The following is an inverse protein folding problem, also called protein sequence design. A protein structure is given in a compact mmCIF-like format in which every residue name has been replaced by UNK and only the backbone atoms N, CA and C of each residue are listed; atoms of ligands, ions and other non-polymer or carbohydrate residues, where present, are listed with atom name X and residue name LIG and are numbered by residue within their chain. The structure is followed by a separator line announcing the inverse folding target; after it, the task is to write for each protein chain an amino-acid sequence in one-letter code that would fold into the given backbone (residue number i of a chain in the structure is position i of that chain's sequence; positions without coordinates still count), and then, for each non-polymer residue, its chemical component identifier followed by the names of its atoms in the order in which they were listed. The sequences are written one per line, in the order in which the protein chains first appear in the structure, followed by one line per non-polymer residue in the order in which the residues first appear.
data_IF_038556398662
#
_entry.id   IF_038556398662
#
_cell.length_a   1.000
_cell.length_b   1.000
_cell.length_c   1.000
_cell.angle_alpha   90.00
_cell.angle_beta   90.00
_cell.angle_gamma   90.00
#
_symmetry.space_group_name_H-M   'P 1'
#
loop_
_entity.id
_entity.type
_entity.pdbx_description
1 polymer ?
2 polymer ?
3 non-polymer ?
4 non-polymer ?
5 water ?
#
# COMPACT_ATOMS: atom_id res chain seq x y z
N UNK A 1 16.08 -18.21 4.22
CA UNK A 1 16.81 -17.52 3.13
C UNK A 1 18.00 -16.73 3.65
N UNK A 2 18.31 -15.62 2.99
CA UNK A 2 19.55 -14.82 3.13
C UNK A 2 19.79 -14.38 4.59
N UNK A 3 18.73 -14.08 5.36
CA UNK A 3 18.85 -13.34 6.62
C UNK A 3 18.66 -14.29 7.80
N UNK A 4 18.58 -15.60 7.50
CA UNK A 4 18.28 -16.70 8.45
C UNK A 4 19.28 -16.79 9.60
N UNK A 5 20.53 -16.34 9.42
CA UNK A 5 21.58 -16.39 10.48
C UNK A 5 21.69 -15.05 11.26
N UNK A 6 20.96 -13.99 10.87
CA UNK A 6 21.00 -12.74 11.64
C UNK A 6 19.85 -12.69 12.66
N UNK A 7 20.14 -12.11 13.82
CA UNK A 7 19.17 -11.94 14.92
C UNK A 7 18.01 -11.06 14.47
N UNK A 8 16.83 -11.38 14.97
CA UNK A 8 15.60 -10.58 14.72
C UNK A 8 15.85 -9.11 15.09
N UNK A 9 16.39 -8.81 16.28
CA UNK A 9 16.55 -7.40 16.73
C UNK A 9 17.57 -6.69 15.82
N UNK A 10 18.63 -7.38 15.38
CA UNK A 10 19.71 -6.86 14.49
C UNK A 10 19.15 -6.52 13.10
N UNK A 11 18.23 -7.34 12.59
CA UNK A 11 17.54 -7.08 11.31
C UNK A 11 16.71 -5.81 11.43
N UNK A 12 15.99 -5.66 12.54
CA UNK A 12 15.13 -4.47 12.80
C UNK A 12 16.03 -3.23 12.92
N UNK A 13 17.06 -3.31 13.76
CA UNK A 13 18.05 -2.21 13.91
C UNK A 13 18.61 -1.85 12.53
N UNK A 14 18.98 -2.86 11.72
CA UNK A 14 19.64 -2.66 10.39
C UNK A 14 18.64 -2.13 9.39
N UNK A 15 17.35 -2.47 9.52
CA UNK A 15 16.27 -1.89 8.68
C UNK A 15 16.14 -0.37 8.97
N UNK A 16 16.35 0.02 10.23
CA UNK A 16 16.25 1.45 10.64
C UNK A 16 17.45 2.26 10.10
N UNK A 17 18.65 1.69 10.19
CA UNK A 17 19.89 2.25 9.58
C UNK A 17 19.68 2.43 8.08
N UNK A 18 19.19 1.40 7.39
CA UNK A 18 18.93 1.38 5.93
C UNK A 18 17.99 2.52 5.56
N UNK A 19 16.88 2.69 6.28
CA UNK A 19 15.92 3.80 6.03
C UNK A 19 16.68 5.13 6.07
N UNK A 20 17.54 5.36 7.08
CA UNK A 20 18.28 6.65 7.23
C UNK A 20 19.29 6.79 6.09
N UNK A 21 19.84 5.69 5.57
CA UNK A 21 20.80 5.70 4.44
C UNK A 21 20.06 5.75 3.10
N UNK A 22 18.73 5.63 3.12
CA UNK A 22 17.84 5.52 1.93
C UNK A 22 18.23 4.30 1.10
N UNK A 23 18.65 3.22 1.77
CA UNK A 23 18.94 1.93 1.12
C UNK A 23 17.68 1.06 1.26
N UNK A 24 16.70 1.29 0.38
CA UNK A 24 15.34 0.74 0.56
C UNK A 24 15.35 -0.75 0.16
N UNK A 25 16.23 -1.16 -0.76
CA UNK A 25 16.36 -2.61 -1.11
C UNK A 25 16.83 -3.36 0.14
N UNK A 26 17.90 -2.89 0.76
CA UNK A 26 18.47 -3.45 2.01
C UNK A 26 17.40 -3.46 3.10
N UNK A 27 16.66 -2.35 3.24
CA UNK A 27 15.62 -2.19 4.28
C UNK A 27 14.55 -3.26 4.06
N UNK A 28 14.13 -3.49 2.80
CA UNK A 28 13.11 -4.51 2.49
C UNK A 28 13.67 -5.89 2.80
N UNK A 29 14.92 -6.19 2.42
CA UNK A 29 15.50 -7.53 2.63
C UNK A 29 15.60 -7.84 4.14
N UNK A 30 16.02 -6.88 4.96
CA UNK A 30 16.13 -7.01 6.44
C UNK A 30 14.72 -7.24 7.03
N UNK A 31 13.71 -6.49 6.59
CA UNK A 31 12.34 -6.64 7.14
C UNK A 31 11.72 -7.96 6.68
N UNK A 32 12.03 -8.44 5.47
CA UNK A 32 11.64 -9.77 4.99
C UNK A 32 12.24 -10.81 5.96
N UNK A 33 13.53 -10.69 6.25
CA UNK A 33 14.22 -11.59 7.20
C UNK A 33 13.58 -11.53 8.58
N UNK A 34 13.25 -10.33 9.05
CA UNK A 34 12.55 -10.11 10.32
C UNK A 34 11.22 -10.88 10.33
N UNK A 35 10.41 -10.74 9.28
CA UNK A 35 9.10 -11.45 9.16
C UNK A 35 9.35 -12.97 9.21
N UNK A 36 10.32 -13.46 8.46
CA UNK A 36 10.59 -14.93 8.32
C UNK A 36 11.08 -15.55 9.64
N UNK A 37 11.44 -14.77 10.66
CA UNK A 37 11.67 -15.26 12.05
C UNK A 37 10.37 -15.85 12.61
N UNK A 38 9.24 -15.49 11.98
CA UNK A 38 7.94 -16.11 12.25
C UNK A 38 7.20 -15.53 13.45
N UNK A 39 7.77 -14.52 14.13
CA UNK A 39 7.07 -13.80 15.23
C UNK A 39 6.24 -12.65 14.61
N UNK A 40 5.13 -12.29 15.26
CA UNK A 40 4.23 -11.17 14.84
C UNK A 40 5.05 -9.88 14.88
N UNK A 41 4.69 -8.89 14.07
CA UNK A 41 5.39 -7.59 14.02
C UNK A 41 4.68 -6.62 14.96
N UNK A 42 5.45 -5.81 15.69
CA UNK A 42 4.92 -4.62 16.42
C UNK A 42 4.39 -3.58 15.42
N UNK A 43 3.73 -2.52 15.89
CA UNK A 43 3.26 -1.40 15.03
C UNK A 43 4.45 -0.77 14.28
N UNK A 44 5.55 -0.45 14.98
CA UNK A 44 6.76 0.15 14.38
C UNK A 44 7.31 -0.81 13.30
N UNK A 45 7.42 -2.10 13.61
CA UNK A 45 7.91 -3.15 12.68
C UNK A 45 7.00 -3.24 11.44
N UNK A 46 5.68 -3.22 11.57
CA UNK A 46 4.77 -3.20 10.39
C UNK A 46 5.09 -1.97 9.53
N UNK A 47 5.29 -0.81 10.16
CA UNK A 47 5.56 0.43 9.41
C UNK A 47 6.88 0.30 8.64
N UNK A 48 7.92 -0.30 9.25
CA UNK A 48 9.24 -0.46 8.61
C UNK A 48 9.10 -1.32 7.35
N UNK A 49 8.43 -2.46 7.47
CA UNK A 49 8.15 -3.42 6.36
C UNK A 49 7.46 -2.67 5.22
N UNK A 50 6.40 -1.91 5.53
CA UNK A 50 5.56 -1.23 4.52
C UNK A 50 6.36 -0.13 3.82
N UNK A 51 7.04 0.73 4.58
CA UNK A 51 7.85 1.86 4.05
C UNK A 51 8.92 1.28 3.12
N UNK A 52 9.56 0.18 3.52
CA UNK A 52 10.65 -0.48 2.77
C UNK A 52 10.13 -0.88 1.39
N UNK A 53 9.09 -1.71 1.34
CA UNK A 53 8.58 -2.25 0.05
C UNK A 53 7.92 -1.14 -0.77
N UNK A 54 7.28 -0.17 -0.12
CA UNK A 54 6.62 0.95 -0.83
C UNK A 54 7.70 1.74 -1.57
N UNK A 55 8.87 1.94 -0.96
CA UNK A 55 9.96 2.71 -1.59
C UNK A 55 10.51 1.88 -2.76
N UNK A 56 10.66 0.57 -2.59
CA UNK A 56 11.18 -0.33 -3.66
C UNK A 56 10.17 -0.37 -4.82
N UNK A 57 8.91 -0.69 -4.55
CA UNK A 57 7.89 -0.84 -5.63
C UNK A 57 7.65 0.54 -6.28
N UNK A 58 7.82 1.63 -5.53
CA UNK A 58 7.68 2.98 -6.09
C UNK A 58 8.66 3.26 -7.22
N UNK A 59 9.95 2.99 -7.01
CA UNK A 59 10.99 3.08 -8.06
C UNK A 59 10.63 2.28 -9.30
N UNK A 60 10.08 1.07 -9.12
CA UNK A 60 9.74 0.17 -10.24
C UNK A 60 8.50 0.72 -10.99
N UNK A 61 7.50 1.26 -10.27
CA UNK A 61 6.27 1.82 -10.88
C UNK A 61 6.65 3.06 -11.70
N UNK A 62 7.38 4.02 -11.13
CA UNK A 62 7.93 5.19 -11.87
C UNK A 62 8.68 4.69 -13.11
N UNK A 63 9.58 3.72 -12.97
CA UNK A 63 10.38 3.17 -14.09
C UNK A 63 9.43 2.63 -15.17
N UNK A 64 8.48 1.76 -14.78
CA UNK A 64 7.48 1.09 -15.67
C UNK A 64 6.67 2.11 -16.49
N UNK A 65 6.21 3.21 -15.89
CA UNK A 65 5.31 4.19 -16.56
C UNK A 65 6.12 4.94 -17.63
N UNK A 66 7.36 5.28 -17.33
CA UNK A 66 8.30 5.94 -18.29
C UNK A 66 8.43 5.02 -19.50
N UNK A 67 8.76 3.74 -19.28
CA UNK A 67 8.99 2.73 -20.35
C UNK A 67 7.70 2.46 -21.12
N UNK A 68 6.57 2.27 -20.43
CA UNK A 68 5.26 1.95 -21.05
C UNK A 68 4.86 3.09 -22.00
N UNK A 69 5.10 4.33 -21.58
CA UNK A 69 4.80 5.56 -22.37
C UNK A 69 5.69 5.63 -23.62
N UNK A 70 6.97 5.27 -23.51
CA UNK A 70 7.86 5.21 -24.69
C UNK A 70 7.33 4.12 -25.62
N UNK A 71 7.11 2.92 -25.09
CA UNK A 71 6.54 1.76 -25.83
C UNK A 71 5.31 2.20 -26.63
N UNK A 72 4.33 2.81 -25.96
CA UNK A 72 3.06 3.27 -26.60
C UNK A 72 3.40 4.28 -27.71
N UNK A 73 4.28 5.25 -27.43
CA UNK A 73 4.72 6.27 -28.43
C UNK A 73 5.30 5.55 -29.66
N UNK A 74 6.12 4.53 -29.46
CA UNK A 74 6.83 3.78 -30.54
C UNK A 74 5.87 2.87 -31.33
N UNK A 75 4.59 2.77 -30.94
CA UNK A 75 3.58 1.93 -31.64
C UNK A 75 2.77 2.80 -32.62
N UNK A 83 12.05 -2.18 -33.51
CA UNK A 83 12.90 -3.14 -32.77
C UNK A 83 12.31 -3.54 -31.42
N UNK A 84 12.72 -4.70 -30.85
CA UNK A 84 12.07 -5.26 -29.66
C UNK A 84 12.53 -4.64 -28.33
N UNK A 85 13.52 -3.74 -28.35
CA UNK A 85 14.27 -3.41 -27.11
C UNK A 85 13.33 -2.77 -26.08
N UNK A 86 12.43 -1.91 -26.51
CA UNK A 86 11.57 -1.11 -25.58
C UNK A 86 10.64 -2.08 -24.84
N UNK A 87 9.93 -2.91 -25.61
CA UNK A 87 9.04 -3.97 -25.08
C UNK A 87 9.85 -4.87 -24.14
N UNK A 88 11.04 -5.31 -24.55
CA UNK A 88 11.91 -6.26 -23.80
C UNK A 88 12.29 -5.64 -22.45
N UNK A 89 12.70 -4.37 -22.43
CA UNK A 89 13.15 -3.73 -21.18
C UNK A 89 11.93 -3.43 -20.28
N UNK A 90 10.81 -2.99 -20.86
CA UNK A 90 9.55 -2.78 -20.10
C UNK A 90 9.16 -4.10 -19.42
N UNK A 91 9.25 -5.21 -20.16
CA UNK A 91 8.99 -6.59 -19.66
C UNK A 91 9.93 -6.91 -18.50
N UNK A 92 11.20 -6.48 -18.58
CA UNK A 92 12.23 -6.81 -17.57
C UNK A 92 11.82 -6.13 -16.26
N UNK A 93 11.56 -4.83 -16.35
CA UNK A 93 11.13 -3.99 -15.19
C UNK A 93 9.80 -4.54 -14.62
N UNK A 94 8.81 -4.83 -15.47
CA UNK A 94 7.47 -5.34 -15.09
C UNK A 94 7.64 -6.65 -14.31
N UNK A 95 8.52 -7.52 -14.78
CA UNK A 95 8.78 -8.84 -14.16
C UNK A 95 9.38 -8.63 -12.77
N UNK A 96 10.35 -7.73 -12.61
CA UNK A 96 10.98 -7.46 -11.29
C UNK A 96 9.94 -6.83 -10.36
N UNK A 97 9.07 -5.94 -10.88
CA UNK A 97 7.93 -5.33 -10.14
C UNK A 97 6.97 -6.41 -9.63
N UNK A 98 6.63 -7.36 -10.49
CA UNK A 98 5.74 -8.50 -10.15
C UNK A 98 6.40 -9.35 -9.07
N UNK A 99 7.72 -9.57 -9.17
CA UNK A 99 8.49 -10.32 -8.16
C UNK A 99 8.43 -9.66 -6.80
N UNK A 100 8.56 -8.34 -6.72
CA UNK A 100 8.45 -7.63 -5.41
C UNK A 100 7.01 -7.74 -4.90
N UNK A 101 6.03 -7.50 -5.77
CA UNK A 101 4.60 -7.65 -5.34
C UNK A 101 4.40 -9.09 -4.85
N UNK A 102 4.86 -10.10 -5.61
CA UNK A 102 4.68 -11.54 -5.28
C UNK A 102 5.37 -11.83 -3.93
N UNK A 103 6.54 -11.23 -3.69
CA UNK A 103 7.29 -11.44 -2.41
C UNK A 103 6.48 -10.92 -1.24
N UNK A 104 5.92 -9.71 -1.36
CA UNK A 104 5.16 -9.05 -0.25
C UNK A 104 3.89 -9.86 0.01
N UNK A 105 3.17 -10.24 -1.05
CA UNK A 105 1.92 -11.07 -0.93
C UNK A 105 2.23 -12.40 -0.26
N UNK A 106 3.39 -12.97 -0.59
CA UNK A 106 3.95 -14.20 0.03
C UNK A 106 4.10 -14.03 1.51
N UNK A 107 4.66 -12.91 1.96
CA UNK A 107 4.85 -12.65 3.39
C UNK A 107 3.49 -12.51 4.07
N UNK A 108 2.55 -11.84 3.44
CA UNK A 108 1.22 -11.57 4.02
C UNK A 108 0.45 -12.90 4.15
N UNK A 109 0.54 -13.76 3.16
CA UNK A 109 -0.15 -15.08 3.20
C UNK A 109 0.65 -16.08 4.05
N UNK A 110 1.96 -15.92 4.24
CA UNK A 110 2.81 -16.91 4.95
C UNK A 110 3.73 -16.24 5.97
N UNK A 111 3.22 -15.77 7.12
CA UNK A 111 1.89 -16.07 7.64
C UNK A 111 1.35 -14.87 8.44
N UNK A 112 1.55 -13.63 7.97
CA UNK A 112 1.28 -12.40 8.77
C UNK A 112 -0.23 -12.24 9.01
N UNK A 113 -1.04 -12.47 7.99
CA UNK A 113 -2.49 -12.17 8.04
C UNK A 113 -3.16 -13.18 8.97
N UNK A 114 -2.90 -14.48 8.81
CA UNK A 114 -3.62 -15.52 9.60
C UNK A 114 -3.27 -15.39 11.09
N UNK A 115 -2.13 -14.78 11.47
CA UNK A 115 -1.75 -14.58 12.90
C UNK A 115 -2.15 -13.18 13.39
N UNK A 116 -2.67 -12.29 12.53
CA UNK A 116 -3.13 -10.92 12.88
C UNK A 116 -4.58 -10.96 13.41
N UNK A 117 -4.75 -10.90 14.74
CA UNK A 117 -6.07 -10.89 15.42
C UNK A 117 -6.56 -9.47 15.71
N UNK A 118 -5.67 -8.56 16.11
CA UNK A 118 -6.04 -7.16 16.45
C UNK A 118 -6.39 -6.39 15.18
N UNK A 119 -7.31 -5.43 15.30
CA UNK A 119 -7.82 -4.61 14.18
C UNK A 119 -6.66 -3.83 13.54
N UNK A 120 -5.78 -3.24 14.36
CA UNK A 120 -4.70 -2.34 13.87
C UNK A 120 -3.73 -3.15 13.00
N UNK A 121 -3.44 -4.39 13.38
CA UNK A 121 -2.53 -5.28 12.61
C UNK A 121 -3.25 -5.88 11.39
N UNK A 122 -4.44 -6.45 11.55
CA UNK A 122 -5.18 -7.17 10.48
C UNK A 122 -5.56 -6.19 9.36
N UNK A 123 -6.04 -5.00 9.72
CA UNK A 123 -6.46 -4.00 8.71
C UNK A 123 -5.19 -3.55 7.99
N UNK A 124 -4.07 -3.39 8.70
CA UNK A 124 -2.80 -2.95 8.10
C UNK A 124 -2.39 -3.95 7.01
N UNK A 125 -2.42 -5.24 7.33
CA UNK A 125 -1.95 -6.32 6.43
C UNK A 125 -2.90 -6.46 5.26
N UNK A 126 -4.23 -6.38 5.48
CA UNK A 126 -5.20 -6.53 4.36
C UNK A 126 -5.07 -5.33 3.42
N UNK A 127 -4.82 -4.14 3.96
CA UNK A 127 -4.58 -2.93 3.13
C UNK A 127 -3.38 -3.16 2.20
N UNK A 128 -2.25 -3.62 2.77
CA UNK A 128 -1.03 -3.97 2.02
C UNK A 128 -1.39 -4.99 0.92
N UNK A 129 -2.19 -6.00 1.25
CA UNK A 129 -2.59 -7.05 0.30
C UNK A 129 -3.35 -6.39 -0.87
N UNK A 130 -4.35 -5.56 -0.59
CA UNK A 130 -5.05 -4.79 -1.63
C UNK A 130 -4.08 -3.91 -2.42
N UNK A 131 -3.22 -3.22 -1.71
CA UNK A 131 -2.21 -2.36 -2.35
C UNK A 131 -1.32 -3.15 -3.35
N UNK A 132 -0.81 -4.28 -2.96
CA UNK A 132 0.23 -4.75 -3.87
C UNK A 132 -0.49 -5.56 -5.03
N UNK A 133 -1.70 -6.13 -4.83
CA UNK A 133 -2.59 -6.59 -5.94
C UNK A 133 -2.93 -5.41 -6.88
N UNK A 134 -3.14 -4.20 -6.35
CA UNK A 134 -3.37 -2.98 -7.18
C UNK A 134 -2.13 -2.67 -8.03
N UNK A 135 -0.92 -2.76 -7.47
CA UNK A 135 0.35 -2.57 -8.24
C UNK A 135 0.42 -3.62 -9.36
N UNK A 136 0.02 -4.86 -9.11
CA UNK A 136 -0.03 -5.90 -10.18
C UNK A 136 -1.10 -5.50 -11.21
N UNK A 137 -2.29 -5.08 -10.75
CA UNK A 137 -3.38 -4.54 -11.60
C UNK A 137 -2.86 -3.47 -12.57
N UNK A 138 -2.00 -2.56 -12.10
CA UNK A 138 -1.53 -1.42 -12.93
C UNK A 138 -0.86 -1.97 -14.20
N UNK A 139 -0.12 -3.08 -14.12
CA UNK A 139 0.75 -3.57 -15.24
C UNK A 139 0.09 -4.77 -15.91
N UNK A 140 -1.06 -5.22 -15.40
CA UNK A 140 -1.79 -6.43 -15.84
C UNK A 140 -2.55 -6.17 -17.14
N UNK A 141 -2.38 -7.04 -18.14
CA UNK A 141 -3.15 -7.07 -19.41
C UNK A 141 -4.01 -8.34 -19.40
N UNK A 144 -7.02 -12.84 -16.94
CA UNK A 144 -6.34 -12.94 -15.62
C UNK A 144 -6.39 -11.59 -14.87
N UNK A 145 -6.33 -10.47 -15.57
CA UNK A 145 -6.41 -9.10 -14.96
C UNK A 145 -7.63 -9.01 -14.03
N UNK A 146 -8.74 -9.64 -14.41
CA UNK A 146 -10.02 -9.53 -13.67
C UNK A 146 -9.81 -10.14 -12.29
N UNK A 147 -9.17 -11.31 -12.22
CA UNK A 147 -8.92 -12.02 -10.94
C UNK A 147 -8.02 -11.16 -10.03
N UNK A 148 -6.96 -10.56 -10.59
CA UNK A 148 -6.01 -9.71 -9.82
C UNK A 148 -6.82 -8.56 -9.19
N UNK A 149 -7.59 -7.88 -10.03
CA UNK A 149 -8.47 -6.75 -9.63
C UNK A 149 -9.43 -7.25 -8.53
N UNK A 150 -10.05 -8.41 -8.70
CA UNK A 150 -10.99 -8.95 -7.67
C UNK A 150 -10.20 -9.29 -6.38
N UNK A 151 -8.96 -9.76 -6.49
CA UNK A 151 -8.09 -10.00 -5.29
C UNK A 151 -7.86 -8.69 -4.52
N UNK A 152 -7.52 -7.59 -5.20
CA UNK A 152 -7.37 -6.27 -4.56
C UNK A 152 -8.69 -5.87 -3.86
N UNK A 153 -9.81 -5.82 -4.59
CA UNK A 153 -11.17 -5.45 -4.07
C UNK A 153 -11.45 -6.23 -2.78
N UNK A 154 -11.27 -7.55 -2.84
CA UNK A 154 -11.60 -8.47 -1.71
C UNK A 154 -10.76 -8.14 -0.48
N UNK A 155 -9.44 -7.94 -0.66
CA UNK A 155 -8.52 -7.57 0.45
C UNK A 155 -8.96 -6.23 1.04
N UNK A 156 -9.20 -5.24 0.17
CA UNK A 156 -9.62 -3.87 0.56
C UNK A 156 -10.94 -3.93 1.34
N UNK A 157 -11.92 -4.67 0.80
CA UNK A 157 -13.30 -4.72 1.36
C UNK A 157 -13.27 -5.37 2.74
N UNK A 158 -12.48 -6.45 2.90
CA UNK A 158 -12.34 -7.15 4.20
C UNK A 158 -11.72 -6.17 5.20
N UNK A 159 -10.66 -5.47 4.80
CA UNK A 159 -10.02 -4.40 5.61
C UNK A 159 -11.07 -3.36 5.99
N UNK A 160 -11.87 -2.88 5.02
CA UNK A 160 -12.86 -1.81 5.24
C UNK A 160 -13.89 -2.27 6.28
N UNK A 161 -14.41 -3.51 6.12
CA UNK A 161 -15.46 -4.05 7.03
C UNK A 161 -14.91 -4.04 8.46
N UNK A 162 -13.66 -4.48 8.67
CA UNK A 162 -13.09 -4.57 10.05
C UNK A 162 -12.85 -3.16 10.60
N UNK A 163 -12.34 -2.24 9.75
CA UNK A 163 -12.00 -0.85 10.12
C UNK A 163 -13.26 -0.11 10.59
N UNK A 164 -14.38 -0.26 9.86
CA UNK A 164 -15.67 0.37 10.19
C UNK A 164 -16.19 -0.15 11.54
N UNK A 165 -16.06 -1.44 11.79
CA UNK A 165 -16.55 -2.08 13.03
C UNK A 165 -15.64 -1.74 14.21
N UNK A 166 -14.32 -1.64 14.00
CA UNK A 166 -13.34 -1.76 15.12
C UNK A 166 -12.57 -0.47 15.41
N UNK A 167 -12.53 0.49 14.50
CA UNK A 167 -11.66 1.69 14.59
C UNK A 167 -12.51 2.95 14.51
N UNK A 168 -12.14 4.05 15.19
CA UNK A 168 -12.88 5.29 15.01
C UNK A 168 -12.61 5.84 13.62
N UNK A 169 -13.50 6.73 13.11
CA UNK A 169 -13.37 7.26 11.75
C UNK A 169 -12.09 8.05 11.50
N UNK A 170 -11.43 8.58 12.55
CA UNK A 170 -10.16 9.34 12.39
C UNK A 170 -8.93 8.42 12.40
N UNK A 171 -9.10 7.13 12.69
CA UNK A 171 -7.96 6.19 12.75
C UNK A 171 -7.14 6.35 11.48
N UNK A 172 -5.85 6.73 11.59
CA UNK A 172 -5.02 6.94 10.40
C UNK A 172 -4.93 5.71 9.49
N UNK A 173 -4.91 4.50 10.07
CA UNK A 173 -4.82 3.25 9.26
C UNK A 173 -6.14 3.18 8.45
N UNK A 174 -7.26 3.35 9.13
CA UNK A 174 -8.60 3.38 8.47
C UNK A 174 -8.64 4.46 7.37
N UNK A 175 -8.12 5.64 7.64
CA UNK A 175 -8.13 6.79 6.69
C UNK A 175 -7.26 6.43 5.48
N UNK A 176 -6.08 5.85 5.70
CA UNK A 176 -5.15 5.45 4.62
C UNK A 176 -5.76 4.35 3.75
N UNK A 177 -6.45 3.40 4.38
CA UNK A 177 -7.16 2.28 3.71
C UNK A 177 -8.18 2.87 2.73
N UNK A 178 -9.01 3.81 3.19
CA UNK A 178 -10.12 4.38 2.41
C UNK A 178 -9.53 5.26 1.31
N UNK A 179 -8.47 6.02 1.60
CA UNK A 179 -7.74 6.79 0.55
C UNK A 179 -7.44 5.83 -0.61
N UNK A 180 -6.77 4.72 -0.29
CA UNK A 180 -6.20 3.79 -1.31
C UNK A 180 -7.33 3.07 -2.04
N UNK A 181 -8.34 2.62 -1.31
CA UNK A 181 -9.50 1.89 -1.87
C UNK A 181 -10.24 2.83 -2.84
N UNK A 182 -10.32 4.12 -2.53
CA UNK A 182 -10.99 5.12 -3.39
C UNK A 182 -10.23 5.25 -4.71
N UNK A 183 -8.89 5.19 -4.62
CA UNK A 183 -7.99 5.30 -5.82
C UNK A 183 -8.14 4.00 -6.61
N UNK A 184 -8.22 2.87 -5.92
CA UNK A 184 -8.57 1.57 -6.55
C UNK A 184 -9.86 1.77 -7.35
N UNK A 185 -10.93 2.18 -6.67
CA UNK A 185 -12.26 2.43 -7.29
C UNK A 185 -12.05 3.31 -8.52
N UNK A 186 -11.34 4.43 -8.37
CA UNK A 186 -11.27 5.49 -9.39
C UNK A 186 -10.58 4.98 -10.66
N UNK A 187 -9.40 4.35 -10.55
CA UNK A 187 -8.56 4.09 -11.75
C UNK A 187 -8.28 2.59 -11.97
N UNK A 188 -8.68 1.68 -11.07
CA UNK A 188 -8.51 0.21 -11.31
C UNK A 188 -9.85 -0.40 -11.69
N UNK A 189 -10.91 -0.14 -10.92
CA UNK A 189 -12.27 -0.68 -11.13
C UNK A 189 -13.05 0.18 -12.11
N UNK A 190 -12.49 1.30 -12.55
CA UNK A 190 -13.17 2.32 -13.40
C UNK A 190 -14.56 2.60 -12.82
N UNK A 191 -14.62 2.89 -11.50
CA UNK A 191 -15.82 3.29 -10.73
C UNK A 191 -15.55 4.66 -10.09
N UNK A 192 -15.36 5.75 -10.88
CA UNK A 192 -14.97 7.02 -10.28
C UNK A 192 -16.03 7.55 -9.30
N UNK A 193 -17.29 7.19 -9.52
CA UNK A 193 -18.39 7.63 -8.64
C UNK A 193 -18.23 6.97 -7.29
N UNK A 194 -17.93 5.66 -7.25
CA UNK A 194 -17.64 4.97 -5.98
C UNK A 194 -16.47 5.68 -5.28
N UNK A 195 -15.37 5.94 -6.00
CA UNK A 195 -14.17 6.64 -5.49
C UNK A 195 -14.59 7.92 -4.75
N UNK A 196 -15.32 8.78 -5.45
CA UNK A 196 -15.71 10.13 -4.98
C UNK A 196 -16.58 9.99 -3.71
N UNK A 197 -17.56 9.08 -3.72
CA UNK A 197 -18.45 8.78 -2.57
C UNK A 197 -17.63 8.31 -1.37
N UNK A 198 -16.72 7.36 -1.60
CA UNK A 198 -15.89 6.82 -0.49
C UNK A 198 -15.04 7.97 0.10
N UNK A 199 -14.45 8.80 -0.75
CA UNK A 199 -13.52 9.88 -0.31
C UNK A 199 -14.29 10.97 0.45
N UNK A 200 -15.50 11.34 0.01
CA UNK A 200 -16.34 12.37 0.69
C UNK A 200 -16.79 11.86 2.06
N UNK A 201 -17.43 10.69 2.09
CA UNK A 201 -17.99 10.09 3.32
C UNK A 201 -16.87 9.86 4.34
N UNK A 202 -15.70 9.40 3.87
CA UNK A 202 -14.53 9.15 4.74
C UNK A 202 -14.06 10.47 5.34
N UNK A 203 -13.91 11.48 4.48
CA UNK A 203 -13.45 12.83 4.89
C UNK A 203 -14.39 13.38 5.98
N UNK A 204 -15.69 13.43 5.67
CA UNK A 204 -16.71 14.11 6.51
C UNK A 204 -16.83 13.37 7.84
N UNK A 205 -16.81 12.03 7.85
CA UNK A 205 -16.90 11.24 9.11
C UNK A 205 -15.68 11.52 10.00
N UNK A 206 -14.48 11.63 9.42
CA UNK A 206 -13.25 11.97 10.18
C UNK A 206 -13.41 13.38 10.79
N UNK A 207 -13.86 14.34 9.96
CA UNK A 207 -14.09 15.76 10.35
C UNK A 207 -14.89 15.79 11.65
N UNK A 208 -15.99 15.04 11.71
CA UNK A 208 -16.95 15.07 12.85
C UNK A 208 -16.42 14.31 14.09
N UNK A 209 -15.26 13.66 13.99
CA UNK A 209 -14.67 12.89 15.14
C UNK A 209 -13.40 13.60 15.65
N UNK A 210 -12.90 14.63 14.96
CA UNK A 210 -11.58 15.27 15.25
C UNK A 210 -11.63 15.86 16.66
N UNK A 211 -12.80 16.36 17.07
CA UNK A 211 -13.04 16.96 18.40
C UNK A 211 -12.57 16.00 19.51
N UNK A 212 -12.47 14.69 19.24
CA UNK A 212 -12.20 13.64 20.27
C UNK A 212 -10.69 13.47 20.47
N UNK A 213 -9.86 14.11 19.64
CA UNK A 213 -8.42 13.76 19.51
C UNK A 213 -7.54 14.76 20.28
N UNK A 214 -6.40 14.28 20.76
CA UNK A 214 -5.24 15.07 21.20
C UNK A 214 -4.70 15.89 20.01
N UNK A 215 -3.90 16.92 20.29
CA UNK A 215 -3.11 17.67 19.29
C UNK A 215 -2.35 16.69 18.38
N UNK A 216 -1.61 15.75 18.97
CA UNK A 216 -0.75 14.78 18.25
C UNK A 216 -1.59 13.99 17.24
N UNK A 217 -2.73 13.44 17.68
CA UNK A 217 -3.63 12.58 16.88
C UNK A 217 -4.30 13.40 15.79
N UNK A 218 -4.63 14.65 16.11
CA UNK A 218 -5.25 15.64 15.20
C UNK A 218 -4.34 15.81 13.98
N UNK A 219 -3.03 16.06 14.21
CA UNK A 219 -1.99 16.18 13.15
C UNK A 219 -2.01 14.92 12.26
N UNK A 220 -1.96 13.80 12.95
CA UNK A 220 -1.88 12.50 12.23
C UNK A 220 -3.05 12.33 11.26
N UNK A 221 -4.30 12.51 11.70
CA UNK A 221 -5.55 12.30 10.94
C UNK A 221 -5.76 13.39 9.87
N UNK A 222 -5.49 14.65 10.17
CA UNK A 222 -5.69 15.76 9.20
C UNK A 222 -4.67 15.61 8.05
N UNK A 223 -3.48 15.06 8.30
CA UNK A 223 -2.54 14.89 7.16
C UNK A 223 -3.17 13.93 6.14
N UNK A 224 -3.79 12.85 6.58
CA UNK A 224 -4.38 11.85 5.64
C UNK A 224 -5.68 12.41 5.07
N UNK A 225 -6.44 13.12 5.88
CA UNK A 225 -7.68 13.78 5.38
C UNK A 225 -7.31 14.72 4.20
N UNK A 226 -6.21 15.47 4.30
CA UNK A 226 -5.78 16.41 3.23
C UNK A 226 -5.51 15.60 1.96
N UNK A 227 -4.97 14.38 2.04
CA UNK A 227 -4.77 13.53 0.83
C UNK A 227 -6.14 13.20 0.20
N UNK A 228 -7.18 12.92 0.99
CA UNK A 228 -8.56 12.67 0.47
C UNK A 228 -9.05 13.94 -0.22
N UNK A 229 -8.77 15.11 0.35
CA UNK A 229 -9.20 16.41 -0.26
C UNK A 229 -8.44 16.66 -1.57
N UNK A 230 -7.14 16.40 -1.62
CA UNK A 230 -6.33 16.62 -2.86
C UNK A 230 -6.95 15.82 -4.01
N UNK A 231 -7.31 14.56 -3.76
CA UNK A 231 -7.92 13.64 -4.76
C UNK A 231 -9.30 14.14 -5.18
N UNK A 232 -10.13 14.55 -4.21
CA UNK A 232 -11.51 15.02 -4.49
C UNK A 232 -11.44 16.27 -5.37
N UNK A 233 -10.47 17.16 -5.12
CA UNK A 233 -10.20 18.41 -5.88
C UNK A 233 -9.94 18.06 -7.35
N UNK A 234 -9.13 17.03 -7.60
CA UNK A 234 -8.80 16.54 -8.96
C UNK A 234 -10.03 15.87 -9.60
N UNK A 235 -10.81 15.10 -8.84
CA UNK A 235 -11.89 14.20 -9.36
C UNK A 235 -13.18 15.00 -9.62
N UNK A 236 -13.39 16.11 -8.91
CA UNK A 236 -14.56 17.02 -9.04
C UNK A 236 -14.03 18.45 -9.19
N UNK B 1 1.79 9.69 -16.42
CA UNK B 1 0.41 9.52 -15.87
C UNK B 1 0.24 10.49 -14.69
N UNK B 2 -0.95 11.06 -14.52
CA UNK B 2 -1.32 11.77 -13.27
C UNK B 2 -1.55 10.69 -12.19
N UNK B 3 -0.69 10.67 -11.17
CA UNK B 3 -0.76 9.68 -10.06
C UNK B 3 -1.57 10.30 -8.93
N UNK B 4 -2.64 9.64 -8.47
CA UNK B 4 -3.47 10.16 -7.38
C UNK B 4 -2.75 9.90 -6.06
N UNK B 5 -3.20 10.60 -5.01
CA UNK B 5 -2.64 10.50 -3.63
C UNK B 5 -3.03 9.15 -3.03
N UNK B 6 -2.03 8.38 -2.62
CA UNK B 6 -2.26 7.16 -1.84
C UNK B 6 -1.33 7.20 -0.64
N UNK B 7 -1.59 6.31 0.32
CA UNK B 7 -1.00 6.46 1.63
C UNK B 7 0.52 6.21 1.57
N UNK B 8 1.26 6.94 2.40
CA UNK B 8 2.69 6.69 2.68
C UNK B 8 3.57 7.27 1.57
N UNK B 9 4.85 6.84 1.48
CA UNK B 9 5.81 7.45 0.56
C UNK B 9 5.35 7.41 -0.92
N UNK B 10 5.14 8.57 -1.55
CA UNK B 10 5.09 8.66 -3.05
C UNK B 10 6.56 8.59 -3.49
N UNK B 11 7.01 7.34 -3.64
CA UNK B 11 8.38 6.87 -4.00
C UNK B 11 8.43 6.57 -5.49
N UNK B 12 7.35 6.91 -6.20
CA UNK B 12 7.15 6.72 -7.66
C UNK B 12 6.96 8.10 -8.29
X LIG C 1 7.16 4.47 15.28
X LIG C 1 4.90 3.04 15.91
X LIG C 1 4.17 4.93 12.34
X LIG C 1 2.61 6.89 12.50
X LIG C 1 5.67 4.78 12.02
X LIG C 1 6.63 4.36 12.93
X LIG C 1 7.91 4.31 12.41
X LIG C 1 8.05 4.65 11.08
X LIG C 1 9.33 4.69 10.24
X LIG C 1 6.32 4.05 14.26
X LIG C 1 6.88 4.17 16.62
X LIG C 1 5.75 3.45 16.92
X LIG C 1 5.18 3.34 14.57
X LIG C 1 3.46 6.05 11.57
X LIG C 1 10.35 4.10 10.64
X LIG C 1 9.35 5.42 8.98
X LIG C 1 2.93 8.29 12.34
X LIG C 1 6.47 5.07 10.51
X LIG D 1 15.98 -6.20 -21.18
#
# INVERSE_FOLDING_TARGET
GAMGSMERASLIQKAKLAEQAERYEDMAAFMKGAVEKGEELSCEERNLLSVAYKNVVGGQRAAWRVLSSIEQKSNEEGSEEKGPEVREYREKVETELQGVCDTVLGLLDSHLIKEAGDAESRVFYLKMKGDYYRYLAEVATGDDKKRIIDSARSAYQEAMDISKKEMPPTNPIRLGLALNFSVFHYEIANSPEEAISLAKTTFDEAMADLHTLSEDSYKDSTLIMQLLRDNLTLWTADNAGEEGGEAPQEPQS
KLMFKTEGPDSD
K5Z C10 C13 C15 C17 C02 C03 C04 C05 C06 C09 C11 C12 C14 C16 N08 N07 N18 S01
CA CA
#
